data_IF_771663509095
#
_entry.id   IF_771663509095
#
_cell.length_a   1.000
_cell.length_b   1.000
_cell.length_c   1.000
_cell.angle_alpha   90.00
_cell.angle_beta   90.00
_cell.angle_gamma   90.00
#
_symmetry.space_group_name_H-M   'P 1'
#
loop_
_entity.id
_entity.type
_entity.pdbx_description
1 polymer ?
#
# COMPACT_ATOMS: atom_id res chain seq x y z
N UNK A 1 -0.29 -34.02 5.23
CA UNK A 1 -0.11 -33.76 6.59
C UNK A 1 -1.55 -32.55 6.81
N UNK A 2 -1.60 -32.31 7.92
CA UNK A 2 -2.77 -31.59 8.57
C UNK A 2 -2.05 -30.42 8.48
N UNK A 3 -3.33 -29.12 7.48
CA UNK A 3 -2.95 -27.63 8.09
C UNK A 3 -3.25 -27.01 8.79
N UNK A 4 -2.05 -26.62 9.54
CA UNK A 4 -2.36 -25.54 10.47
C UNK A 4 -3.05 -24.43 10.46
N UNK A 5 -3.84 -23.56 9.71
CA UNK A 5 -4.15 -22.81 9.55
C UNK A 5 -5.11 -22.90 8.10
N UNK A 6 -6.31 -22.13 7.81
CA UNK A 6 -7.09 -22.36 6.65
C UNK A 6 -6.44 -21.04 5.71
N UNK A 7 -5.53 -20.19 6.47
CA UNK A 7 -4.82 -18.86 5.74
C UNK A 7 -3.84 -18.30 6.72
N UNK A 8 -2.63 -18.24 5.26
CA UNK A 8 -1.24 -17.47 6.09
C UNK A 8 -1.20 -16.27 5.96
N UNK A 9 -0.88 -15.72 6.54
CA UNK A 9 -0.56 -13.93 5.69
C UNK A 9 0.79 -13.48 5.96
N UNK A 10 1.42 -12.93 4.78
CA UNK A 10 2.68 -12.93 5.22
C UNK A 10 2.75 -10.98 5.51
N UNK A 11 3.04 -10.38 6.28
CA UNK A 11 3.17 -9.21 6.32
C UNK A 11 1.89 -8.57 7.31
N UNK A 12 2.28 -8.18 8.16
CA UNK A 12 1.65 -7.40 9.29
C UNK A 12 0.96 -5.87 9.07
N UNK A 13 0.97 -5.37 8.08
CA UNK A 13 0.61 -3.81 7.37
C UNK A 13 -0.75 -4.03 7.02
N UNK A 14 -1.34 -3.10 6.91
CA UNK A 14 -2.88 -2.56 6.55
C UNK A 14 -3.57 -3.54 6.19
N UNK A 15 -2.78 -4.17 4.77
CA UNK A 15 -3.43 -5.18 3.94
C UNK A 15 -3.73 -6.64 4.70
N UNK A 16 -2.52 -7.05 5.22
CA UNK A 16 -2.47 -8.72 6.01
C UNK A 16 -3.40 -8.11 6.91
N UNK A 17 -3.50 -7.24 7.94
CA UNK A 17 -4.02 -7.42 9.16
C UNK A 17 -5.72 -6.99 8.60
N UNK A 18 -6.00 -6.26 7.52
CA UNK A 18 -7.25 -6.17 6.99
C UNK A 18 -7.77 -8.33 6.79
N UNK A 19 -7.05 -8.09 6.05
CA UNK A 19 -7.22 -9.78 5.77
C UNK A 19 -7.41 -10.96 6.75
N UNK A 20 -6.56 -10.95 7.90
CA UNK A 20 -6.44 -11.61 8.84
C UNK A 20 -7.92 -11.05 9.95
N UNK A 21 -8.02 -9.66 9.71
CA UNK A 21 -9.50 -9.75 10.69
C UNK A 21 -10.64 -10.39 10.01
N UNK A 22 -10.75 -10.24 8.79
CA UNK A 22 -11.95 -10.65 7.64
C UNK A 22 -11.52 -11.98 7.78
N UNK A 23 -10.92 -12.73 8.14
CA UNK A 23 -10.57 -14.29 8.05
C UNK A 23 -11.32 -14.52 9.30
N UNK A 24 -10.95 -14.28 10.83
CA UNK A 24 -11.67 -14.64 11.80
C UNK A 24 -12.93 -14.33 11.95
N UNK A 25 -13.27 -12.81 11.32
CA UNK A 25 -14.67 -12.61 11.00
C UNK A 25 -15.48 -13.65 10.17
N UNK A 26 -15.16 -14.42 9.58
CA UNK A 26 -15.25 -15.28 8.14
C UNK A 26 -15.63 -16.50 8.71
N UNK A 27 -15.49 -16.97 10.30
CA UNK A 27 -14.39 -18.31 11.23
C UNK A 27 -13.94 -18.98 10.49
N UNK A 28 -12.84 -18.39 9.85
CA UNK A 28 -11.47 -19.22 9.07
C UNK A 28 -10.39 -19.04 10.58
N UNK A 29 -9.78 -20.39 10.64
CA UNK A 29 -8.24 -19.74 11.31
C UNK A 29 -6.93 -19.30 10.01
N UNK A 30 -6.18 -18.38 11.01
CA UNK A 30 -5.18 -17.52 10.48
C UNK A 30 -4.15 -16.93 11.29
N UNK A 31 -2.66 -17.41 10.24
CA UNK A 31 -1.81 -16.85 10.94
C UNK A 31 -1.02 -16.03 10.41
N UNK A 32 -0.89 -15.15 10.88
CA UNK A 32 -0.12 -13.95 10.41
C UNK A 32 1.32 -14.02 10.70
N UNK A 33 2.42 -13.57 9.73
CA UNK A 33 3.87 -13.74 9.84
C UNK A 33 4.27 -12.43 9.33
N UNK A 34 4.83 -11.70 10.34
CA UNK A 34 5.43 -10.31 10.34
C UNK A 34 7.16 -10.62 10.91
N UNK A 35 8.12 -9.93 10.27
CA UNK A 35 9.35 -10.19 10.20
C UNK A 35 10.11 -8.87 11.13
N UNK A 36 9.00 -7.80 11.48
CA UNK A 36 9.31 -6.80 12.19
C UNK A 36 8.53 -7.05 13.67
N UNK A 37 9.12 -6.75 14.98
CA UNK A 37 8.38 -7.15 16.11
C UNK A 37 7.49 -6.03 16.91
N UNK A 38 7.30 -4.75 15.88
CA UNK A 38 6.52 -3.90 16.58
C UNK A 38 6.50 -2.81 14.86
N UNK A 39 4.97 -1.90 14.33
CA UNK A 39 5.39 -1.43 13.36
C UNK A 39 6.43 -0.24 13.75
N UNK A 40 6.37 0.58 12.45
CA UNK A 40 7.22 1.46 12.16
C UNK A 40 6.76 2.41 11.33
N UNK A 41 7.23 3.49 11.70
CA UNK A 41 6.64 4.70 10.66
C UNK A 41 7.19 4.68 9.93
N UNK A 42 5.86 4.76 8.43
CA UNK A 42 6.12 4.85 7.29
C UNK A 42 5.40 6.02 6.52
N UNK A 43 5.86 6.01 5.14
CA UNK A 43 4.44 7.38 4.76
C UNK A 43 3.40 6.77 4.57
N UNK A 44 2.36 7.50 4.21
CA UNK A 44 0.59 7.11 4.32
C UNK A 44 0.37 7.80 5.43
N UNK A 45 0.47 9.20 5.99
CA UNK A 45 -0.11 9.98 6.40
C UNK A 45 -1.84 10.32 6.85
N UNK A 46 -2.02 10.52 5.57
CA UNK A 46 -3.52 10.78 4.85
C UNK A 46 -4.09 9.40 5.05
N UNK A 47 -5.25 9.60 5.30
CA UNK A 47 -6.29 8.63 4.51
C UNK A 47 -8.02 9.42 4.24
N UNK A 48 -8.27 9.08 3.24
CA UNK A 48 -9.44 9.24 2.57
C UNK A 48 -10.68 9.05 3.05
N UNK A 49 -11.33 9.91 3.40
CA UNK A 49 -12.87 9.36 4.19
C UNK A 49 -13.43 8.04 3.65
N UNK A 50 -13.62 7.85 2.42
CA UNK A 50 -13.97 6.41 2.52
C UNK A 50 -13.01 5.23 2.96
N UNK A 51 -11.86 5.33 3.84
CA UNK A 51 -11.83 4.37 4.58
C UNK A 51 -12.69 4.11 6.09
N UNK A 52 -13.37 5.23 6.14
CA UNK A 52 -14.22 5.59 7.54
C UNK A 52 -14.95 3.87 7.56
N UNK A 53 -16.09 3.84 6.42
CA UNK A 53 -16.78 2.12 6.43
C UNK A 53 -15.82 1.10 6.20
N UNK A 54 -14.70 1.10 5.55
CA UNK A 54 -14.08 0.11 5.81
C UNK A 54 -13.06 -0.32 7.69
N UNK A 55 -13.10 0.77 8.25
CA UNK A 55 -12.65 0.64 9.33
C UNK A 55 -13.60 0.55 10.44
N UNK A 56 -14.90 0.64 9.97
CA UNK A 56 -16.09 0.35 10.86
C UNK A 56 -16.23 -1.14 10.47
N UNK A 57 -16.39 -1.60 8.92
CA UNK A 57 -16.28 -3.24 9.28
C UNK A 57 -15.38 -4.22 9.65
N UNK A 58 -14.18 -3.60 9.76
CA UNK A 58 -13.04 -4.73 10.49
C UNK A 58 -13.32 -4.13 12.01
N UNK A 59 -14.12 -3.10 12.74
CA UNK A 59 -14.68 -3.38 13.60
C UNK A 59 -13.20 -2.78 14.58
N UNK A 60 -12.53 -1.62 13.69
CA UNK A 60 -11.50 -0.80 14.76
C UNK A 60 -11.52 0.67 14.94
N UNK A 61 -12.80 1.24 14.35
CA UNK A 61 -13.64 2.48 14.22
C UNK A 61 -12.67 3.41 15.81
N UNK A 62 -13.69 2.84 16.60
CA UNK A 62 -13.28 3.52 17.87
C UNK A 62 -11.35 3.67 18.56
N UNK A 63 -11.17 2.44 17.99
CA UNK A 63 -9.31 2.53 18.36
C UNK A 63 -8.81 3.46 17.25
N UNK A 64 -8.86 3.91 16.01
CA UNK A 64 -8.66 4.49 15.07
C UNK A 64 -8.97 5.79 15.56
N UNK A 65 -9.81 6.30 16.37
CA UNK A 65 -10.52 7.68 16.45
C UNK A 65 -9.78 8.47 17.45
N UNK A 66 -9.19 7.24 19.02
CA UNK A 66 -8.59 7.48 19.36
C UNK A 66 -7.01 7.61 19.22
N UNK A 67 -6.35 7.18 17.94
CA UNK A 67 -5.19 7.22 17.53
C UNK A 67 -5.03 8.59 16.34
N UNK A 68 -6.05 9.09 16.16
CA UNK A 68 -6.26 10.08 15.26
C UNK A 68 -4.70 11.34 15.52
N UNK A 69 -4.13 11.79 14.53
CA UNK A 69 -3.31 12.73 14.53
C UNK A 69 -4.20 14.46 14.07
N UNK A 70 -5.83 14.02 13.83
CA UNK A 70 -6.60 15.01 13.33
C UNK A 70 -7.36 14.99 12.01
N UNK A 71 -8.04 15.73 11.46
CA UNK A 71 -8.65 15.47 10.61
C UNK A 71 -8.70 16.66 9.74
N UNK A 72 -9.14 16.34 8.39
CA UNK A 72 -8.71 17.70 7.46
C UNK A 72 -10.38 17.63 6.42
N UNK A 73 -10.49 19.07 6.43
CA UNK A 73 -12.29 19.14 5.01
C UNK A 73 -12.25 19.34 3.98
N UNK A 74 -10.85 19.57 3.00
CA UNK A 74 -10.45 19.54 1.76
C UNK A 74 -8.78 19.02 1.70
N UNK A 75 -8.47 19.15 0.58
CA UNK A 75 -7.53 18.97 -0.01
C UNK A 75 -6.87 19.99 -1.25
N UNK A 76 -5.61 20.67 -0.90
CA UNK A 76 -5.41 22.07 -1.95
C UNK A 76 -4.85 21.26 -2.83
N UNK A 77 -5.13 21.62 -4.07
CA UNK A 77 -4.35 20.96 -5.32
C UNK A 77 -4.45 22.03 -5.96
N UNK A 78 -2.73 22.08 -6.53
CA UNK A 78 -2.19 23.35 -7.02
C UNK A 78 -1.38 22.18 -8.54
N UNK A 79 -1.90 21.99 -9.74
CA UNK A 79 -1.73 21.56 -10.77
C UNK A 79 -1.16 22.59 -11.94
N UNK A 80 -0.02 22.75 -11.83
CA UNK A 80 -0.03 24.05 -13.39
C UNK A 80 0.56 23.02 -14.56
N UNK A 81 -0.15 23.53 -15.56
CA UNK A 81 0.17 22.82 -16.79
C UNK A 81 1.17 24.03 -17.46
N UNK A 82 2.11 23.65 -18.43
CA UNK A 82 2.83 24.24 -19.01
C UNK A 82 2.25 25.45 -19.88
N UNK A 83 1.00 25.59 -20.50
CA UNK A 83 0.35 25.88 -21.70
C UNK A 83 -0.38 27.20 -20.94
N UNK A 84 -1.09 27.03 -19.75
CA UNK A 84 -1.76 28.35 -19.28
C UNK A 84 -1.25 29.05 -18.19
N UNK A 85 -1.88 29.92 -17.89
CA UNK A 85 -2.11 30.91 -16.27
C UNK A 85 -3.56 30.52 -16.00
N UNK A 86 -3.34 29.39 -16.02
CA UNK A 86 -5.11 28.42 -15.66
C UNK A 86 -4.74 27.70 -14.57
N UNK A 87 -4.62 28.44 -13.10
CA UNK A 87 -4.27 27.95 -11.64
C UNK A 87 -5.85 27.05 -11.50
N UNK A 88 -6.30 26.12 -11.96
CA UNK A 88 -7.04 25.44 -11.92
C UNK A 88 -6.96 24.23 -10.85
N UNK A 89 -7.28 24.72 -9.89
CA UNK A 89 -7.56 23.91 -9.24
C UNK A 89 -8.49 22.56 -9.52
N UNK A 90 -8.10 21.54 -9.43
CA UNK A 90 -8.64 20.14 -9.87
C UNK A 90 -9.07 19.93 -8.19
N UNK A 91 -10.45 19.68 -8.43
CA UNK A 91 -10.97 19.61 -7.26
C UNK A 91 -11.19 18.26 -7.42
N UNK A 92 -9.99 18.02 -6.72
CA UNK A 92 -9.79 16.20 -6.08
C UNK A 92 -10.87 16.62 -5.13
N UNK A 93 -12.15 15.18 -5.50
CA UNK A 93 -13.65 15.83 -4.97
C UNK A 93 -13.41 16.48 -3.24
N UNK A 94 -14.03 17.26 -2.85
CA UNK A 94 -13.96 17.54 -1.57
C UNK A 94 -13.84 16.64 -0.20
N UNK A 95 -12.45 16.10 -0.66
CA UNK A 95 -11.89 14.93 0.44
C UNK A 95 -11.89 15.04 1.38
N UNK A 96 -12.69 15.20 2.46
CA UNK A 96 -12.34 15.13 3.62
C UNK A 96 -11.80 13.83 3.98
N UNK A 97 -10.74 13.72 5.22
CA UNK A 97 -10.01 12.78 5.52
C UNK A 97 -9.69 13.18 6.79
N UNK A 98 -8.65 12.15 7.43
CA UNK A 98 -7.93 11.87 8.78
C UNK A 98 -6.21 11.56 8.44
N UNK A 99 -5.73 12.65 9.31
CA UNK A 99 -4.55 12.47 9.74
C UNK A 99 -3.86 11.09 10.82
N UNK A 100 -2.91 10.51 10.43
CA UNK A 100 -2.63 9.34 11.58
C UNK A 100 -1.07 8.62 11.28
N UNK A 101 -0.69 8.88 12.07
CA UNK A 101 0.56 7.96 12.17
C UNK A 101 0.61 7.05 11.45
N UNK A 102 1.83 5.64 10.45
CA UNK A 102 1.25 4.80 9.84
C UNK A 102 1.70 3.41 11.17
N UNK A 103 2.62 3.67 12.06
CA UNK A 103 2.80 3.16 12.97
C UNK A 103 1.57 2.47 14.15
N UNK A 104 1.21 4.10 14.30
CA UNK A 104 -0.70 3.47 14.78
C UNK A 104 -1.82 3.14 14.48
N UNK A 105 -1.86 3.20 12.89
CA UNK A 105 -2.76 2.84 12.21
C UNK A 105 -2.07 1.29 12.32
N UNK A 106 -1.37 0.89 11.97
CA UNK A 106 -0.51 -0.63 11.61
C UNK A 106 -0.72 -1.11 13.35
N UNK A 107 -0.59 -0.81 14.19
CA UNK A 107 -0.53 -0.97 15.58
C UNK A 107 -2.56 -1.83 15.63
N UNK A 108 -3.04 -0.43 15.29
CA UNK A 108 -4.91 -0.64 15.70
C UNK A 108 -5.03 -1.80 14.84
N UNK A 109 -4.80 -1.98 13.73
CA UNK A 109 -5.23 -3.24 13.16
C UNK A 109 -4.72 -4.52 13.41
N UNK A 110 -3.15 -4.91 13.58
CA UNK A 110 -2.72 -6.01 14.16
C UNK A 110 -3.56 -6.41 15.41
N UNK A 111 -3.38 -5.46 16.18
CA UNK A 111 -4.12 -5.44 17.84
C UNK A 111 -5.46 -6.15 17.23
N UNK A 112 -6.05 -5.30 16.47
CA UNK A 112 -7.64 -6.09 16.13
C UNK A 112 -7.42 -7.22 15.76
N UNK A 113 -6.67 -7.86 14.95
CA UNK A 113 -6.58 -9.26 14.09
C UNK A 113 -6.29 -10.60 15.60
N UNK A 114 -5.22 -10.12 16.50
CA UNK A 114 -4.82 -11.12 17.90
C UNK A 114 -6.09 -10.92 18.70
N UNK A 115 -6.81 -9.19 18.66
CA UNK A 115 -8.05 -9.56 19.66
C UNK A 115 -9.41 -10.79 19.39
N UNK A 116 -9.21 -10.81 18.04
CA UNK A 116 -10.33 -12.07 17.36
C UNK A 116 -9.21 -13.43 17.12
N UNK A 117 -8.63 -13.86 17.55
CA UNK A 117 -7.71 -14.56 17.71
C UNK A 117 -6.81 -14.95 16.49
N UNK A 118 -6.42 -14.05 15.72
CA UNK A 118 -5.41 -14.40 14.82
C UNK A 118 -4.29 -14.80 15.74
N UNK A 119 -3.42 -16.09 14.92
CA UNK A 119 -1.82 -16.68 15.83
C UNK A 119 -0.90 -15.60 14.64
N UNK A 120 -0.42 -14.53 15.56
CA UNK A 120 0.29 -13.16 15.09
C UNK A 120 1.64 -13.38 15.13
N UNK A 121 2.20 -14.12 14.31
CA UNK A 121 3.66 -14.25 14.72
C UNK A 121 4.99 -13.53 14.33
N UNK A 122 5.21 -12.55 15.42
CA UNK A 122 6.62 -11.71 15.08
C UNK A 122 7.36 -11.56 16.22
N UNK A 123 8.54 -11.35 16.44
CA UNK A 123 9.13 -11.28 14.75
C UNK A 123 9.35 -12.73 14.22
N UNK A 124 8.95 -13.07 13.21
CA UNK A 124 8.76 -14.19 12.24
C UNK A 124 9.18 -13.83 11.01
N UNK A 125 10.16 -14.13 10.23
CA UNK A 125 10.57 -14.06 8.72
C UNK A 125 9.45 -15.00 7.73
N UNK A 126 9.17 -14.40 6.97
CA UNK A 126 9.09 -15.28 5.53
C UNK A 126 10.02 -15.41 4.64
N UNK A 127 10.34 -16.94 4.44
CA UNK A 127 11.70 -17.27 3.28
C UNK A 127 11.37 -17.62 2.27
N UNK A 128 10.11 -18.33 1.72
CA UNK A 128 9.75 -18.71 0.67
C UNK A 128 8.68 -19.59 1.10
N UNK A 129 7.58 -19.12 -0.54
CA UNK A 129 6.65 -20.29 -0.32
C UNK A 129 7.05 -21.47 -0.88
N UNK A 130 6.12 -22.72 -0.25
CA UNK A 130 6.17 -24.24 -0.48
C UNK A 130 4.79 -24.16 -1.38
N UNK A 131 5.83 -24.98 -2.51
CA UNK A 131 4.85 -25.27 -3.80
C UNK A 131 5.03 -26.35 -4.42
N UNK A 132 4.28 -27.29 -4.34
CA UNK A 132 3.80 -28.72 -4.68
C UNK A 132 2.92 -28.62 -5.83
N UNK A 133 3.37 -29.51 -7.14
CA UNK A 133 2.23 -29.72 -7.76
C UNK A 133 1.43 -28.31 -8.65
N UNK A 134 2.83 -27.45 -8.98
CA UNK A 134 2.15 -25.61 -9.29
C UNK A 134 1.39 -24.96 -8.46
N UNK A 135 0.40 -25.69 -6.88
CA UNK A 135 0.06 -24.91 -6.01
C UNK A 135 1.03 -24.70 -4.74
N UNK A 136 0.63 -23.13 -4.24
CA UNK A 136 1.23 -22.82 -3.23
C UNK A 136 0.43 -23.40 -2.01
N UNK A 137 1.05 -24.58 -1.00
CA UNK A 137 0.88 -24.63 -0.14
C UNK A 137 1.15 -24.09 1.18
N UNK A 138 1.76 -23.56 1.08
CA UNK A 138 2.32 -23.07 2.37
C UNK A 138 3.82 -21.81 2.33
N UNK A 139 4.33 -21.81 3.93
CA UNK A 139 5.29 -20.73 3.86
C UNK A 139 6.02 -21.46 4.35
N UNK A 140 7.28 -20.76 4.06
CA UNK A 140 8.98 -21.61 5.06
C UNK A 140 9.32 -20.55 5.63
N UNK A 141 9.49 -20.48 6.75
CA UNK A 141 9.87 -19.23 7.81
C UNK A 141 11.23 -20.04 8.29
N UNK A 142 11.71 -18.90 9.32
CA UNK A 142 12.63 -18.97 9.88
C UNK A 142 12.80 -20.03 11.34
N UNK A 143 11.44 -19.91 11.43
CA UNK A 143 10.95 -20.39 12.63
C UNK A 143 10.27 -22.30 11.96
N UNK A 144 10.35 -22.71 10.96
CA UNK A 144 10.00 -24.01 10.05
C UNK A 144 8.39 -23.56 9.43
N UNK A 145 8.52 -24.44 8.67
CA UNK A 145 7.63 -24.51 7.29
C UNK A 145 6.19 -24.96 7.82
N UNK A 146 4.89 -23.36 7.32
CA UNK A 146 4.03 -24.16 7.51
C UNK A 146 3.11 -23.93 6.77
N UNK A 147 1.84 -25.06 6.97
CA UNK A 147 0.80 -25.26 5.72
C UNK A 147 -0.27 -24.63 5.55
N UNK A 148 -0.99 -24.14 4.42
CA UNK A 148 -1.92 -23.88 4.92
C UNK A 148 -2.96 -23.75 3.42
N UNK A 149 -4.33 -23.71 2.85
CA UNK A 149 -5.16 -24.18 1.61
C UNK A 149 -4.62 -22.88 0.85
N UNK A 150 -4.83 -21.50 1.84
CA UNK A 150 -4.36 -20.34 0.85
C UNK A 150 -3.06 -19.54 2.10
N UNK A 151 -2.46 -19.08 1.13
CA UNK A 151 -1.49 -17.82 1.26
C UNK A 151 -1.96 -16.40 0.91
N UNK A 152 -1.67 -15.73 1.60
CA UNK A 152 -2.05 -13.93 1.11
C UNK A 152 -0.23 -13.35 1.44
N UNK A 153 -0.02 -13.17 0.29
CA UNK A 153 1.17 -11.91 0.15
C UNK A 153 1.19 -10.90 0.38
N UNK A 154 1.06 -9.89 1.58
CA UNK A 154 0.99 -8.69 2.01
C UNK A 154 2.20 -7.99 2.25
N UNK A 155 3.40 -8.47 1.86
CA UNK A 155 4.76 -7.58 2.44
C UNK A 155 5.07 -6.44 1.50
N UNK A 156 3.86 -6.10 0.69
CA UNK A 156 4.24 -5.15 0.83
C UNK A 156 5.63 -4.82 -0.80
N UNK A 157 6.08 -3.62 -0.39
CA UNK A 157 7.34 -3.80 -1.60
C UNK A 157 8.40 -4.63 -1.21
N UNK A 158 8.36 -5.46 -0.14
CA UNK A 158 9.58 -6.26 0.21
C UNK A 158 9.39 -7.74 -1.24
N UNK A 159 8.58 -7.62 -1.59
CA UNK A 159 8.43 -8.60 -2.80
C UNK A 159 9.07 -9.77 -2.26
N UNK A 160 8.43 -10.02 -1.51
CA UNK A 160 8.48 -11.66 -0.76
C UNK A 160 8.33 -12.61 -1.68
N UNK A 161 7.19 -12.86 -1.38
CA UNK A 161 6.79 -13.89 -3.21
C UNK A 161 7.50 -14.06 -4.62
N UNK A 162 7.56 -12.66 -5.45
CA UNK A 162 8.17 -12.72 -6.27
C UNK A 162 9.28 -12.84 -6.33
N UNK A 163 10.33 -13.12 -5.44
CA UNK A 163 11.73 -13.92 -5.12
C UNK A 163 11.85 -14.42 -5.03
N UNK A 164 10.73 -15.82 -5.04
CA UNK A 164 11.11 -16.78 -4.96
C UNK A 164 9.98 -17.58 -5.87
N UNK A 165 9.08 -17.23 -5.79
CA UNK A 165 8.35 -17.63 -7.09
C UNK A 165 8.09 -17.33 -8.28
N UNK A 166 8.65 -18.43 -9.87
CA UNK A 166 8.11 -17.75 -10.92
C UNK A 166 6.93 -16.43 -11.57
N UNK A 167 7.17 -15.40 -11.08
CA UNK A 167 6.27 -14.40 -12.05
C UNK A 167 7.37 -12.83 -12.54
N UNK A 168 6.39 -12.52 -13.13
CA UNK A 168 6.74 -10.82 -13.73
C UNK A 168 6.81 -9.80 -13.12
N UNK A 169 7.45 -8.87 -13.14
CA UNK A 169 6.99 -7.77 -13.37
C UNK A 169 6.83 -6.78 -14.20
N UNK A 170 5.63 -6.17 -14.14
CA UNK A 170 5.43 -4.78 -15.62
C UNK A 170 5.97 -3.76 -15.18
N UNK A 171 6.63 -2.84 -15.38
CA UNK A 171 6.81 -1.46 -15.17
C UNK A 171 6.81 -0.65 -15.91
N UNK A 172 5.33 0.32 -15.13
CA UNK A 172 4.59 0.93 -16.34
C UNK A 172 4.57 2.60 -16.13
N UNK A 173 5.85 2.99 -15.72
CA UNK A 173 6.17 4.24 -15.61
C UNK A 173 7.69 4.54 -15.75
N UNK A 174 8.27 5.77 -16.15
CA UNK A 174 9.28 6.07 -15.91
C UNK A 174 9.92 5.49 -14.47
N UNK A 175 11.11 5.88 -14.29
CA UNK A 175 11.70 5.31 -12.52
C UNK A 175 11.68 6.69 -11.70
N UNK A 176 10.63 6.72 -11.05
CA UNK A 176 10.39 7.47 -9.95
C UNK A 176 10.45 7.54 -8.58
N UNK A 177 11.40 8.34 -7.91
CA UNK A 177 12.30 8.45 -6.70
C UNK A 177 11.24 10.18 -6.10
N UNK A 178 10.98 9.80 -5.03
CA UNK A 178 10.34 9.68 -3.87
C UNK A 178 11.24 10.81 -2.93
N UNK A 179 11.41 11.37 -2.50
CA UNK A 179 11.32 11.80 -0.44
C UNK A 179 11.04 12.44 0.02
N UNK A 180 10.82 11.76 1.11
CA UNK A 180 9.74 12.06 2.18
C UNK A 180 10.76 12.79 3.94
N UNK A 181 10.09 13.18 4.52
CA UNK A 181 10.49 13.40 6.31
C UNK A 181 9.46 13.89 6.67
N UNK A 182 10.03 14.54 7.96
CA UNK A 182 8.90 14.74 8.94
C UNK A 182 9.41 16.32 9.17
N UNK A 183 8.75 17.18 10.04
CA UNK A 183 9.41 18.38 10.25
C UNK A 183 8.35 18.65 11.26
N UNK A 184 9.01 19.44 12.75
CA UNK A 184 8.35 20.00 13.79
C UNK A 184 7.94 21.88 13.45
N UNK A 185 6.38 21.90 13.78
CA UNK A 185 6.16 23.16 13.44
C UNK A 185 5.61 23.65 14.95
N UNK A 186 5.65 24.88 15.23
CA UNK A 186 5.28 25.87 16.04
C UNK A 186 3.84 26.16 16.26
N UNK A 187 3.13 26.71 14.69
CA UNK A 187 2.59 27.15 13.93
C UNK A 187 2.04 26.83 12.80
N UNK A 188 0.08 25.70 13.39
CA UNK A 188 -0.20 25.03 12.38
C UNK A 188 -1.17 25.98 11.26
N UNK A 189 -0.92 27.24 11.42
CA UNK A 189 -2.18 28.49 10.79
C UNK A 189 -2.25 28.03 9.53
N UNK A 190 -0.64 27.65 8.88
CA UNK A 190 -0.44 27.98 6.93
C UNK A 190 -0.85 26.05 7.07
N UNK A 191 -1.02 25.62 7.65
CA UNK A 191 -1.05 23.88 7.48
C UNK A 191 -2.02 23.22 7.79
N UNK A 192 -3.23 24.02 7.94
CA UNK A 192 -4.57 23.94 8.01
C UNK A 192 -5.32 22.82 7.33
N UNK A 193 -5.17 22.31 6.16
CA UNK A 193 -5.46 21.48 4.84
C UNK A 193 -4.14 20.69 4.08
N UNK A 194 -4.26 19.38 3.87
CA UNK A 194 -3.65 18.74 3.25
C UNK A 194 -2.97 19.87 1.70
N UNK A 195 -2.04 20.07 0.87
CA UNK A 195 -1.58 20.38 -0.25
C UNK A 195 -0.36 18.91 -0.85
N UNK A 196 -1.00 19.33 -2.26
CA UNK A 196 -0.47 18.76 -3.32
C UNK A 196 -0.24 19.87 -4.12
N UNK A 197 1.48 20.40 -4.77
CA UNK A 197 1.91 21.06 -5.61
C UNK A 197 2.36 20.63 -6.57
N UNK A 198 2.26 20.50 -7.62
CA UNK A 198 3.06 19.99 -8.96
C UNK A 198 3.34 21.02 -10.29
N UNK A 199 4.52 21.06 -11.11
CA UNK A 199 4.78 21.40 -12.22
C UNK A 199 5.68 20.44 -12.85
N UNK A 200 6.26 21.07 -13.83
CA UNK A 200 6.93 20.44 -15.35
C UNK A 200 8.52 19.79 -14.46
N UNK A 201 8.86 20.21 -13.29
CA UNK A 201 9.81 19.47 -12.26
C UNK A 201 8.94 18.20 -11.48
N UNK A 202 8.49 18.09 -11.60
CA UNK A 202 7.39 17.19 -10.20
C UNK A 202 7.08 17.90 -9.49
N UNK A 203 6.21 16.93 -8.36
CA UNK A 203 5.36 17.49 -7.64
C UNK A 203 5.88 17.09 -6.01
N UNK A 204 5.12 17.68 -4.79
CA UNK A 204 5.26 18.15 -3.39
C UNK A 204 4.02 18.38 -2.92
N UNK A 205 3.90 17.35 -1.73
CA UNK A 205 3.18 17.17 -1.14
C UNK A 205 2.92 17.08 0.68
N UNK A 206 2.47 18.28 1.48
CA UNK A 206 2.15 18.34 2.84
C UNK A 206 1.44 18.12 3.33
N UNK A 207 1.01 17.79 4.18
CA UNK A 207 0.33 17.25 5.51
C UNK A 207 0.61 17.64 7.12
N UNK A 208 -0.54 18.18 7.47
CA UNK A 208 -0.06 18.10 9.13
C UNK A 208 -0.41 17.03 9.52
N UNK A 209 0.30 15.80 10.84
CA UNK A 209 0.08 14.56 10.99
C UNK A 209 -0.14 14.54 12.67
N UNK A 210 0.02 15.88 13.30
CA UNK A 210 -0.24 16.30 14.31
C UNK A 210 -0.12 16.83 14.89
N UNK A 211 -0.36 17.63 16.11
CA UNK A 211 -0.67 19.29 16.37
C UNK A 211 1.25 19.77 16.27
N UNK A 212 1.99 19.57 16.41
CA UNK A 212 3.33 19.71 16.43
C UNK A 212 4.07 19.42 15.32
N UNK A 213 3.95 18.33 14.21
CA UNK A 213 4.48 17.35 13.48
C UNK A 213 3.77 17.70 11.46
N UNK A 214 4.36 18.06 11.00
CA UNK A 214 4.47 18.34 9.28
C UNK A 214 4.90 16.76 8.54
N UNK A 215 4.42 15.96 7.78
CA UNK A 215 4.82 15.36 6.82
C UNK A 215 4.78 15.77 5.23
N UNK A 216 5.91 15.76 4.88
CA UNK A 216 5.94 15.67 3.10
C UNK A 216 6.56 14.77 2.68
N UNK A 217 6.69 14.73 1.32
CA UNK A 217 6.53 14.05 0.00
C UNK A 217 7.21 14.86 -0.74
N UNK A 218 8.04 14.45 -1.87
CA UNK A 218 8.73 15.55 -2.50
C UNK A 218 9.04 14.37 -4.32
N UNK A 219 8.82 14.56 -5.02
CA UNK A 219 9.15 13.66 -5.81
C UNK A 219 9.09 14.12 -7.37
N UNK A 220 10.58 13.87 -7.94
CA UNK A 220 10.93 14.50 -9.31
C UNK A 220 10.17 13.89 -10.26
N UNK A 221 10.33 14.73 -11.20
CA UNK A 221 10.00 13.53 -12.82
C UNK A 221 11.58 13.48 -13.70
N UNK A 222 11.49 12.25 -14.51
CA UNK A 222 12.48 12.02 -15.05
C UNK A 222 12.89 13.62 -16.06
N UNK A 223 14.20 13.63 -16.26
CA UNK A 223 14.47 14.83 -17.01
C UNK A 223 14.73 15.81 -15.98
N UNK A 224 14.03 16.03 -15.08
CA UNK A 224 14.14 17.19 -13.95
C UNK A 224 15.62 17.81 -13.62
N UNK A 225 16.16 18.52 -13.95
CA UNK A 225 17.11 19.26 -13.44
C UNK A 225 17.95 18.97 -11.79
N UNK A 226 16.30 19.48 -11.15
CA UNK A 226 16.18 19.36 -9.54
C UNK A 226 16.28 17.68 -9.00
N UNK A 227 16.70 17.35 -8.32
CA UNK A 227 16.52 16.31 -7.22
C UNK A 227 14.98 16.10 -6.39
N UNK A 228 14.99 15.56 -5.95
CA UNK A 228 13.53 15.88 -4.97
C UNK A 228 14.29 16.24 -3.48
N UNK A 229 13.93 17.29 -3.04
CA UNK A 229 13.89 17.72 -2.25
C UNK A 229 12.98 18.11 -0.91
N UNK A 230 13.51 18.69 0.39
CA UNK A 230 12.52 19.50 1.21
C UNK A 230 11.51 20.33 0.69
N UNK A 231 10.60 20.70 1.17
CA UNK A 231 9.57 21.72 0.09
C UNK A 231 10.45 22.84 0.61
N UNK A 232 10.52 24.04 -0.10
CA UNK A 232 10.85 25.27 0.20
C UNK A 232 9.82 25.95 1.49
N UNK A 233 9.02 26.01 1.31
CA UNK A 233 8.09 26.13 2.41
C UNK A 233 8.13 25.96 3.82
N UNK A 234 8.87 24.53 4.09
CA UNK A 234 9.72 24.08 5.07
C UNK A 234 10.69 24.49 5.55
N UNK A 235 11.70 24.55 4.41
CA UNK A 235 13.41 25.30 4.55
C UNK A 235 13.20 25.66 6.01
N UNK A 236 12.44 26.31 6.45
CA UNK A 236 13.13 26.82 8.05
C UNK A 236 12.71 25.90 9.26
N UNK A 237 11.72 24.86 8.81
CA UNK A 237 11.72 24.18 10.59
C UNK A 237 12.63 22.77 10.61
N UNK A 238 12.75 22.68 11.91
CA UNK A 238 13.50 21.44 12.14
C UNK A 238 13.15 20.43 11.71
N UNK A 239 14.26 18.93 10.91
CA UNK A 239 13.54 18.00 11.04
C UNK A 239 13.29 17.05 12.15
N UNK A 240 12.34 16.13 12.41
CA UNK A 240 12.10 15.03 13.00
C UNK A 240 12.70 14.24 13.61
N UNK A 241 13.41 13.94 11.74
CA UNK A 241 13.91 12.61 11.57
C UNK A 241 14.68 12.86 10.25
N UNK A 242 15.78 12.13 9.90
CA UNK A 242 16.48 12.10 8.81
C UNK A 242 15.42 11.55 7.39
N UNK A 243 15.83 12.65 6.15
CA UNK A 243 15.14 12.60 5.03
C UNK A 243 15.32 10.93 4.21
N UNK A 244 14.43 10.20 3.75
CA UNK A 244 14.48 9.39 3.72
C UNK A 244 14.07 8.99 2.20
N UNK A 245 14.54 8.16 1.03
CA UNK A 245 14.41 7.74 -0.61
C UNK A 245 13.33 6.41 -0.31
N UNK A 246 12.38 6.57 -1.74
CA UNK A 246 11.79 5.35 -1.97
C UNK A 246 11.55 5.21 -3.71
N UNK A 247 11.47 4.21 -3.73
CA UNK A 247 11.37 4.04 -5.24
C UNK A 247 9.62 3.71 -5.41
N UNK A 248 9.19 4.42 -5.99
CA UNK A 248 7.67 4.88 -6.26
C UNK A 248 7.20 4.77 -7.73
N UNK A 249 8.25 3.92 -8.51
CA UNK A 249 7.69 3.48 -10.05
C UNK A 249 6.45 2.80 -9.85
N UNK A 250 5.90 3.05 -11.15
CA UNK A 250 4.71 2.25 -11.45
C UNK A 250 4.64 0.72 -11.11
N UNK A 251 4.11 -0.41 -10.30
CA UNK A 251 5.43 -1.71 -10.88
C UNK A 251 3.53 -2.37 -10.90
N UNK A 252 3.52 -3.68 -11.42
CA UNK A 252 2.06 -4.38 -11.05
C UNK A 252 3.12 -5.81 -11.25
N UNK A 253 2.19 -6.87 -10.70
CA UNK A 253 2.55 -8.23 -10.75
C UNK A 253 2.05 -8.95 -11.86
N UNK A 254 1.90 -9.98 -12.92
CA UNK A 254 1.55 -10.24 -14.12
C UNK A 254 0.39 -10.90 -13.54
N UNK A 255 0.65 -11.68 -12.37
CA UNK A 255 -0.75 -12.69 -11.53
C UNK A 255 -0.86 -11.93 -10.39
N UNK A 256 -2.18 -11.64 -9.95
CA UNK A 256 -2.19 -11.09 -8.54
C UNK A 256 -2.92 -12.50 -7.70
N UNK A 257 -2.83 -13.53 -8.57
CA UNK A 257 -3.52 -14.86 -7.90
C UNK A 257 -3.51 -15.97 -8.68
N UNK A 258 -3.03 -17.29 -7.80
CA UNK A 258 -2.82 -18.45 -8.84
C UNK A 258 -3.34 -19.51 -7.74
N UNK A 259 -3.27 -20.89 -8.23
CA UNK A 259 -3.42 -21.74 -7.44
C UNK A 259 -2.95 -21.76 -5.22
N UNK A 260 -3.74 -21.42 -4.83
CA UNK A 260 -3.20 -21.33 -3.19
C UNK A 260 -2.66 -20.28 -3.38
N UNK A 261 -2.86 -19.09 -3.60
CA UNK A 261 -1.87 -17.90 -3.38
C UNK A 261 -3.30 -16.47 -3.81
N UNK A 262 -2.99 -15.50 -3.13
CA UNK A 262 -3.30 -13.88 -3.11
C UNK A 262 -2.18 -13.08 -3.26
N UNK A 263 -1.47 -12.32 -3.61
CA UNK A 263 -1.20 -11.17 -3.63
C UNK A 263 -1.94 -9.76 -3.31
N UNK A 264 -1.75 -9.27 -2.27
CA UNK A 264 -2.36 -7.71 -1.87
C UNK A 264 -1.87 -6.63 -1.69
N UNK A 265 -2.61 -5.14 -1.81
CA UNK A 265 -1.51 -4.02 -1.49
C UNK A 265 -0.93 -3.87 -2.63
N UNK A 266 0.74 -3.48 -2.20
CA UNK A 266 1.74 -2.97 -2.71
C UNK A 266 2.45 -3.84 -2.99
N UNK A 267 2.26 -5.50 -3.06
CA UNK A 267 3.01 -6.80 -2.89
C UNK A 267 2.32 -7.41 -4.58
N UNK A 268 0.65 -6.76 -4.98
CA UNK A 268 0.15 -6.83 -6.15
C UNK A 268 0.59 -5.88 -6.91
N UNK A 269 0.42 -4.72 -6.60
CA UNK A 269 0.70 -3.59 -7.19
C UNK A 269 1.28 -2.29 -6.48
N UNK A 270 2.53 -1.33 -7.37
CA UNK A 270 2.61 -0.04 -6.54
C UNK A 270 2.26 1.21 -7.40
N UNK A 271 1.70 2.37 -6.76
CA UNK A 271 1.73 3.12 -7.74
C UNK A 271 2.00 4.45 -6.66
N UNK A 272 2.78 5.51 -7.11
CA UNK A 272 3.01 6.68 -6.45
C UNK A 272 2.22 7.27 -5.65
N UNK A 273 2.74 7.91 -4.50
CA UNK A 273 1.60 8.45 -3.71
C UNK A 273 0.83 9.86 -4.40
N UNK A 274 1.06 10.10 -4.79
CA UNK A 274 -0.26 11.15 -6.05
C UNK A 274 -1.52 10.06 -6.41
N UNK A 275 -1.94 8.73 -6.43
CA UNK A 275 -3.11 8.34 -6.18
C UNK A 275 -3.76 8.34 -5.26
N UNK A 276 -3.00 8.58 -3.80
CA UNK A 276 -4.01 8.91 -2.81
C UNK A 276 -4.81 7.75 -1.95
N UNK A 277 -4.78 6.58 -2.90
CA UNK A 277 -5.34 5.28 -2.15
C UNK A 277 -4.67 3.98 -1.69
N UNK A 278 -3.62 4.46 -1.34
CA UNK A 278 -2.70 3.13 -1.30
C UNK A 278 -3.04 2.46 0.25
N UNK A 279 -3.47 3.24 1.17
CA UNK A 279 -3.70 2.57 2.39
C UNK A 279 -5.04 1.88 2.38
N UNK A 280 -6.47 2.79 1.49
CA UNK A 280 -7.31 2.23 1.45
C UNK A 280 -7.80 0.65 0.46
N UNK A 281 -6.80 1.10 -0.74
CA UNK A 281 -6.77 0.09 -1.78
C UNK A 281 -5.77 -1.23 -0.64
N UNK A 282 -5.07 -1.56 -0.14
CA UNK A 282 -4.48 -2.27 0.73
C UNK A 282 -4.96 -2.50 1.69
N UNK A 283 -5.71 -2.06 2.84
CA UNK A 283 -7.12 -3.13 3.29
C UNK A 283 -8.04 -3.92 2.31
N UNK A 284 -8.36 -2.63 1.64
CA UNK A 284 -10.07 -3.54 0.43
C UNK A 284 -9.39 -5.00 0.19
N UNK A 285 -8.29 -4.81 -0.46
CA UNK A 285 -7.08 -6.26 -1.14
C UNK A 285 -7.82 -7.12 -0.47
N UNK A 286 -6.77 -6.71 0.79
CA UNK A 286 -7.01 -7.63 1.69
C UNK A 286 -8.05 -8.83 2.00
N UNK A 287 -9.12 -7.50 2.81
CA UNK A 287 -10.55 -7.91 2.67
C UNK A 287 -10.86 -8.87 1.13
N UNK A 288 -10.85 -8.70 0.02
CA UNK A 288 -11.37 -8.93 -1.29
C UNK A 288 -10.65 -10.34 -1.24
N UNK A 289 -9.03 -10.84 -1.02
CA UNK A 289 -8.90 -12.25 -1.19
C UNK A 289 -9.21 -13.07 -0.09
N UNK A 290 -9.12 -12.72 1.08
CA UNK A 290 -10.23 -13.27 2.32
C UNK A 290 -11.48 -13.84 1.73
N UNK A 291 -12.28 -13.10 1.62
CA UNK A 291 -13.70 -13.35 0.91
C UNK A 291 -13.65 -14.40 -0.36
N UNK A 292 -12.60 -14.46 -1.29
CA UNK A 292 -12.20 -15.55 -2.28
C UNK A 292 -11.94 -16.86 -1.85
N UNK A 293 -10.93 -16.39 -1.00
CA UNK A 293 -10.62 -17.51 -0.40
C UNK A 293 -11.60 -18.37 0.82
N UNK A 294 -12.34 -17.32 1.50
CA UNK A 294 -13.54 -18.03 2.61
C UNK A 294 -14.69 -19.02 1.40
N UNK A 295 -15.09 -18.10 0.71
CA UNK A 295 -15.94 -18.81 -0.12
C UNK A 295 -15.39 -20.10 -1.40
N UNK A 296 -14.13 -20.12 -1.58
CA UNK A 296 -13.59 -21.40 -2.09
C UNK A 296 -13.51 -22.46 -0.90
N UNK A 297 -12.95 -22.10 0.48
CA UNK A 297 -12.88 -23.04 1.15
C UNK A 297 -14.01 -23.77 1.89
N UNK A 298 -15.49 -22.61 1.73
CA UNK A 298 -16.55 -23.25 2.22
C UNK A 298 -17.48 -24.08 0.92
N UNK A 299 -16.55 -23.93 -0.06
CA UNK A 299 -16.86 -25.06 -1.27
C UNK A 299 -18.18 -23.83 -2.03
N UNK A 300 -18.24 -22.82 -2.01
CA UNK A 300 -19.32 -22.02 -2.60
C UNK A 300 -18.72 -21.73 -4.43
N UNK A 301 -17.49 -21.10 -4.23
CA UNK A 301 -16.43 -21.92 -5.66
C UNK A 301 -15.45 -22.18 -6.02
N UNK A 302 -15.11 -22.88 -6.64
CA UNK A 302 -14.04 -23.46 -7.18
C UNK A 302 -12.75 -22.39 -6.97
N UNK A 303 -11.41 -22.76 -6.32
CA UNK A 303 -10.15 -22.21 -6.37
C UNK A 303 -9.97 -21.42 -7.40
N UNK A 304 -10.19 -21.97 -8.77
CA UNK A 304 -9.59 -21.10 -9.66
C UNK A 304 -10.78 -20.43 -10.27
N UNK A 305 -11.82 -20.25 -10.01
CA UNK A 305 -12.82 -19.16 -9.76
C UNK A 305 -12.58 -18.26 -9.21
N UNK A 306 -12.46 -18.66 -7.65
CA UNK A 306 -12.14 -17.58 -6.16
C UNK A 306 -10.54 -16.39 -7.09
N UNK A 307 -9.81 -17.14 -7.43
CA UNK A 307 -9.09 -16.51 -8.40
C UNK A 307 -9.20 -15.66 -9.10
N UNK A 308 -9.68 -16.40 -9.83
CA UNK A 308 -9.88 -15.13 -11.47
C UNK A 308 -10.97 -14.05 -10.88
N UNK A 309 -11.99 -13.93 -10.10
CA UNK A 309 -12.58 -13.14 -8.88
C UNK A 309 -11.89 -12.10 -8.65
N UNK A 310 -10.51 -12.53 -8.37
CA UNK A 310 -9.78 -11.62 -7.65
C UNK A 310 -8.92 -10.91 -8.48
N UNK A 311 -8.31 -11.48 -9.16
CA UNK A 311 -7.72 -10.72 -10.59
C UNK A 311 -8.53 -9.88 -11.23
N UNK A 312 -10.12 -10.03 -11.62
CA UNK A 312 -10.90 -9.23 -12.54
C UNK A 312 -10.81 -7.83 -11.62
N UNK A 313 -10.80 -8.09 -10.13
CA UNK A 313 -11.18 -6.89 -9.44
C UNK A 313 -10.12 -6.16 -9.14
N UNK A 314 -9.04 -6.53 -9.02
CA UNK A 314 -7.55 -6.27 -8.77
C UNK A 314 -7.06 -5.44 -10.26
N UNK A 315 -7.93 -6.11 -11.19
CA UNK A 315 -7.13 -5.07 -12.42
C UNK A 315 -8.10 -3.80 -12.55
N UNK A 316 -9.32 -3.84 -12.13
CA UNK A 316 -10.23 -2.87 -12.34
C UNK A 316 -9.72 -1.50 -11.55
N UNK A 317 -9.13 -1.90 -10.49
CA UNK A 317 -8.77 -0.90 -9.60
C UNK A 317 -7.10 -0.54 -10.27
N UNK A 318 -6.19 -1.54 -10.61
CA UNK A 318 -4.95 -1.18 -11.35
C UNK A 318 -5.52 0.08 -12.92
N UNK A 319 -6.47 -0.28 -13.60
CA UNK A 319 -6.71 0.77 -14.69
C UNK A 319 -6.84 2.09 -14.28
N UNK A 320 -8.30 2.06 -13.36
CA UNK A 320 -8.48 2.73 -12.88
C UNK A 320 -7.67 3.80 -12.44
N UNK A 321 -6.71 3.73 -11.63
CA UNK A 321 -5.93 4.52 -10.56
C UNK A 321 -4.61 4.55 -11.42
N UNK A 322 -4.62 3.78 -12.54
CA UNK A 322 -3.22 4.37 -13.33
C UNK A 322 -3.97 5.06 -14.58
N UNK A 323 -5.40 5.11 -14.94
CA UNK A 323 -5.76 5.99 -15.70
C UNK A 323 -5.81 7.35 -15.08
N UNK A 324 -6.27 7.62 -13.85
CA UNK A 324 -6.04 9.05 -13.58
C UNK A 324 -5.04 9.62 -13.30
N UNK A 325 -4.10 8.91 -13.09
CA UNK A 325 -2.52 9.23 -12.75
C UNK A 325 -2.11 9.90 -13.89
N UNK A 326 -2.10 8.72 -14.51
CA UNK A 326 -1.62 9.30 -16.16
C UNK A 326 -2.26 10.84 -16.73
N UNK A 327 -3.64 10.93 -16.51
CA UNK A 327 -4.30 12.37 -16.43
C UNK A 327 -3.39 13.20 -15.48
N UNK A 328 -3.32 12.83 -14.60
CA UNK A 328 -2.53 14.36 -13.58
C UNK A 328 -1.50 13.76 -14.49
N UNK A 329 -0.46 13.21 -14.65
CA UNK A 329 0.86 13.59 -15.48
C UNK A 329 1.20 14.22 -16.39
N UNK A 330 0.54 13.73 -17.33
CA UNK A 330 0.16 14.55 -18.42
C UNK A 330 -0.17 16.24 -18.74
N UNK A 331 -1.02 16.47 -18.15
CA UNK A 331 -0.63 17.49 -16.97
C UNK A 331 0.25 18.54 -16.77
N UNK A 332 1.36 18.09 -15.84
CA UNK A 332 2.36 18.63 -15.58
C UNK A 332 3.23 18.49 -17.03
N UNK A 333 3.71 17.07 -17.78
CA UNK A 333 4.52 17.09 -18.43
C UNK A 333 3.30 16.35 -19.93
N UNK A 334 3.59 16.85 -20.73
CA UNK A 334 2.90 16.49 -21.87
C UNK A 334 3.53 15.01 -22.81
N UNK A 335 4.82 15.31 -22.06
CA UNK A 335 4.98 14.18 -23.14
C UNK A 335 5.38 12.56 -22.17
N UNK A 336 4.54 12.72 -21.00
CA UNK A 336 4.50 11.34 -20.22
C UNK A 336 4.33 10.58 -20.79
N UNK A 337 5.29 9.55 -21.17
CA UNK A 337 4.88 8.29 -21.76
C UNK A 337 4.65 6.98 -20.80
N UNK A 338 3.60 5.85 -20.67
CA UNK A 338 3.69 4.96 -20.41
C UNK A 338 4.92 3.42 -21.17
N UNK A 339 5.02 4.35 -21.58
CA UNK A 339 5.62 2.79 -23.39
C UNK A 339 7.25 2.69 -22.64
N UNK A 340 7.75 3.62 -22.32
CA UNK A 340 9.06 3.52 -21.26
C UNK A 340 9.17 1.93 -20.33
N UNK A 341 7.73 0.76 -21.10
CA UNK A 341 8.07 -0.47 -19.88
C UNK A 341 9.02 -1.36 -20.51
N UNK A 342 9.99 -1.43 -19.28
CA UNK A 342 11.19 -2.42 -19.69
C UNK A 342 10.43 -3.33 -18.82
N UNK A 343 10.15 -4.54 -19.50
CA UNK A 343 9.89 -6.30 -18.40
C UNK A 343 11.25 -7.02 -17.98
N UNK A 344 11.33 -6.82 -16.53
CA UNK A 344 12.16 -6.75 -15.88
C UNK A 344 11.96 -8.37 -15.40
N UNK A 345 12.48 -9.55 -16.19
CA UNK A 345 12.49 -11.03 -15.97
C UNK A 345 13.47 -11.14 -14.95
N UNK A 346 12.90 -11.42 -13.33
CA UNK A 346 13.65 -12.16 -12.52
C UNK A 346 13.69 -13.39 -12.73
N UNK A 347 14.65 -13.87 -13.46
CA UNK A 347 15.58 -15.32 -13.69
C UNK A 347 16.08 -15.80 -12.45
N UNK A 348 15.64 -16.28 -11.36
CA UNK A 348 16.22 -17.34 -10.29
C UNK A 348 17.08 -17.50 -11.07
N UNK A 349 18.66 -17.36 -10.46
CA UNK A 349 19.86 -18.34 -10.87
C UNK A 349 19.59 -19.27 -9.73
N UNK A 350 18.88 -20.37 -10.43
CA UNK A 350 19.53 -21.70 -9.44
C UNK A 350 20.22 -22.06 -9.95
N UNK A 351 21.42 -21.64 -9.48
CA UNK A 351 22.85 -22.01 -9.69
C UNK A 351 23.31 -23.27 -9.22
N UNK A 352 23.90 -24.36 -9.42
CA UNK A 352 24.66 -25.27 -9.18
C UNK A 352 24.65 -25.89 -7.64
#
# INVERSE_FOLDING_TARGET
MKSEADIIVVGGGPAGSAAAIHARQSGLTVIVIEADGQPRRRPGETLHSGAASILEQLGVREAFEHALGGRYGSIQVEWSTARSSDRGSIPLAAASGFHIFRDKLDAVLIERAETLSADVRRPCRALRPIVRDQEVVGVETDSGPLEAPFVIDASGNGNWFRKSYPSRVDVLSPRLLARYGYCRVDDLRDFGSPSIKGDQSGWQWIARVSDDTLAWVSLALPGASARPVKPTALAALADVSPTRGADVTWKRADAYSGPGFFLVGDAAFQLDPAAGHGILRAMMSGIMATYQAAAAIKGRVGPDEAAQLYRGWMAEWWRRDTSALTEMYLRLDATWDRSSSTREHHQSEAGA
#
